data_IF_080237906167
#
_entry.id   IF_080237906167
#
_cell.length_a   1.000
_cell.length_b   1.000
_cell.length_c   1.000
_cell.angle_alpha   90.00
_cell.angle_beta   90.00
_cell.angle_gamma   90.00
#
_symmetry.space_group_name_H-M   'P 1'
#
loop_
_entity.id
_entity.type
_entity.pdbx_description
1 polymer ?
#
# COMPACT_ATOMS: atom_id res chain seq x y z
N UNK A 1 4.09 9.74 -2.57
CA UNK A 1 5.42 9.30 -1.95
C UNK A 1 5.61 9.09 -0.89
N UNK A 2 6.42 7.70 -0.04
CA UNK A 2 6.18 8.00 1.60
C UNK A 2 8.06 7.94 1.42
N UNK A 3 8.30 9.20 2.50
CA UNK A 3 9.90 8.98 3.08
C UNK A 3 10.21 8.92 4.32
N UNK A 4 10.67 8.69 4.94
CA UNK A 4 11.37 8.73 6.30
C UNK A 4 12.58 9.22 6.03
N UNK A 5 13.32 10.23 7.14
CA UNK A 5 13.87 10.97 7.35
C UNK A 5 14.98 10.56 9.19
N UNK A 6 16.15 10.36 8.43
CA UNK A 6 16.78 9.82 9.69
C UNK A 6 18.08 10.56 9.92
N UNK A 7 17.77 11.30 11.14
CA UNK A 7 19.18 12.75 11.69
C UNK A 7 19.70 11.37 12.43
N UNK A 8 21.28 11.79 11.73
CA UNK A 8 22.21 11.45 12.55
C UNK A 8 22.28 12.17 14.03
N UNK A 9 21.82 13.27 14.51
CA UNK A 9 22.23 13.97 15.31
C UNK A 9 22.08 13.30 16.60
N UNK A 10 23.16 12.66 17.58
CA UNK A 10 23.07 11.97 18.90
C UNK A 10 23.58 10.48 18.54
N UNK A 11 23.97 10.55 17.06
CA UNK A 11 24.69 8.75 16.86
C UNK A 11 25.97 8.97 17.08
N UNK A 12 26.66 10.12 17.41
CA UNK A 12 28.13 9.67 17.45
C UNK A 12 28.23 9.00 18.29
N UNK A 13 28.07 8.72 18.93
CA UNK A 13 28.54 7.45 20.23
C UNK A 13 28.70 5.86 19.45
N UNK A 14 27.80 5.95 18.37
CA UNK A 14 27.68 4.47 17.51
C UNK A 14 28.38 5.02 16.50
N UNK A 15 28.74 6.02 15.87
CA UNK A 15 29.87 5.96 14.94
C UNK A 15 31.43 6.56 15.38
N UNK A 16 31.38 6.55 16.90
CA UNK A 16 33.13 6.64 17.17
C UNK A 16 33.78 5.60 16.63
N UNK A 17 33.53 4.56 16.67
CA UNK A 17 34.68 3.49 16.30
C UNK A 17 35.14 3.94 14.98
N UNK A 18 33.94 4.47 13.85
CA UNK A 18 34.87 3.98 12.47
C UNK A 18 35.41 5.93 12.46
N UNK A 19 35.70 6.89 13.75
CA UNK A 19 36.03 7.90 13.94
C UNK A 19 37.71 8.32 12.56
N UNK A 20 37.72 9.38 11.92
CA UNK A 20 38.59 8.85 10.89
C UNK A 20 38.08 8.19 9.50
N UNK A 21 37.34 7.58 9.46
CA UNK A 21 36.74 6.88 8.26
C UNK A 21 35.38 7.36 7.69
N UNK A 22 35.33 8.24 7.09
CA UNK A 22 34.36 8.83 6.82
C UNK A 22 33.74 8.08 5.45
N UNK A 23 34.45 7.76 4.57
CA UNK A 23 33.77 6.64 3.66
C UNK A 23 32.88 5.72 3.96
N UNK A 24 32.79 5.07 5.53
CA UNK A 24 33.02 3.58 5.91
C UNK A 24 31.35 3.77 6.82
N UNK A 25 31.85 5.71 7.37
CA UNK A 25 30.26 6.04 7.91
C UNK A 25 29.46 6.18 7.47
N UNK A 26 29.51 7.16 6.25
CA UNK A 26 28.55 7.03 4.97
C UNK A 26 27.62 5.23 4.58
N UNK A 27 28.76 4.43 4.23
CA UNK A 27 28.52 3.24 4.14
C UNK A 27 27.49 2.98 5.31
N UNK A 28 27.92 2.68 6.34
CA UNK A 28 26.84 2.20 7.79
C UNK A 28 25.74 3.08 7.67
N UNK A 29 26.01 4.35 7.43
CA UNK A 29 24.53 4.80 7.44
C UNK A 29 23.18 4.50 6.19
N UNK A 30 23.96 4.90 4.85
CA UNK A 30 23.08 3.82 3.68
C UNK A 30 22.82 2.65 3.87
N UNK A 31 23.44 1.76 4.45
CA UNK A 31 22.90 0.69 4.85
C UNK A 31 22.03 0.20 5.97
N UNK A 32 21.91 0.90 6.50
CA UNK A 32 21.30 0.85 8.00
C UNK A 32 19.67 1.21 7.56
N UNK A 33 19.93 2.58 6.66
CA UNK A 33 18.40 3.42 6.14
C UNK A 33 18.06 2.51 5.12
N UNK A 34 18.36 1.80 4.21
CA UNK A 34 17.96 0.70 3.11
C UNK A 34 17.88 -0.41 4.33
N UNK A 35 17.93 -0.81 4.90
CA UNK A 35 17.09 -1.72 5.87
C UNK A 35 16.31 -1.37 6.61
N UNK A 36 16.30 -0.54 7.29
CA UNK A 36 15.06 0.33 7.95
C UNK A 36 13.91 0.80 6.77
N UNK A 37 14.06 0.96 5.60
CA UNK A 37 13.35 1.47 4.37
C UNK A 37 12.73 0.46 4.03
N UNK A 38 13.33 -1.18 3.60
CA UNK A 38 12.79 -2.16 3.37
C UNK A 38 12.05 -2.82 4.09
N UNK A 39 12.48 -2.21 5.75
CA UNK A 39 11.18 -3.01 7.02
C UNK A 39 9.94 -2.14 6.50
N UNK A 40 10.43 -0.78 6.29
CA UNK A 40 8.94 0.16 6.30
C UNK A 40 7.97 -0.38 5.32
N UNK A 41 8.66 -0.49 4.19
CA UNK A 41 8.13 -0.58 2.79
C UNK A 41 6.92 -2.36 3.62
N UNK A 42 7.65 -3.06 3.76
CA UNK A 42 7.47 -4.11 4.45
C UNK A 42 6.15 -3.90 5.34
N UNK A 43 6.26 -2.95 6.58
CA UNK A 43 5.11 -3.15 7.22
C UNK A 43 3.99 -2.18 6.81
N UNK A 44 3.92 -1.24 6.11
CA UNK A 44 2.45 -0.36 5.54
C UNK A 44 2.35 -1.11 4.37
N UNK A 45 2.92 -2.07 3.60
CA UNK A 45 2.14 -3.38 3.16
C UNK A 45 1.44 -4.24 3.70
N UNK A 46 1.79 -4.88 4.46
CA UNK A 46 1.27 -5.32 5.89
C UNK A 46 0.32 -4.53 6.53
N UNK A 47 -0.36 -3.62 6.67
CA UNK A 47 -0.80 -2.29 7.02
C UNK A 47 -2.56 -2.31 6.16
N UNK A 48 -1.36 -2.34 4.97
CA UNK A 48 -2.62 -1.91 3.57
C UNK A 48 -3.33 -3.30 3.54
N UNK A 49 -2.46 -4.68 3.90
CA UNK A 49 -3.68 -5.56 3.97
C UNK A 49 -4.52 -6.12 5.07
N UNK A 50 -4.45 -5.32 6.16
CA UNK A 50 -4.94 -5.68 7.13
C UNK A 50 -5.84 -4.63 6.36
N UNK A 51 -5.78 -3.36 6.25
CA UNK A 51 -7.03 -2.80 6.05
C UNK A 51 -8.04 -2.44 5.00
N UNK A 52 -7.46 -3.14 4.13
CA UNK A 52 -8.32 -3.57 2.89
C UNK A 52 -8.32 -5.03 2.48
N UNK A 53 -9.81 -5.15 1.78
CA UNK A 53 -9.27 -6.81 1.02
C UNK A 53 -8.94 -6.32 -0.43
N UNK A 54 -8.22 -6.03 -0.88
CA UNK A 54 -7.24 -5.67 -1.59
C UNK A 54 -6.13 -7.20 -1.81
N UNK A 55 -6.03 -7.52 -3.43
CA UNK A 55 -5.74 -8.63 -3.14
C UNK A 55 -4.24 -8.50 -3.07
N UNK A 56 -2.98 -9.50 -2.63
CA UNK A 56 -1.73 -9.37 -2.06
C UNK A 56 -0.95 -8.98 -3.34
N UNK A 57 -1.62 -9.16 -4.88
CA UNK A 57 -0.68 -9.06 -5.62
C UNK A 57 -0.86 -7.56 -6.15
N UNK A 58 -1.90 -6.84 -6.37
CA UNK A 58 -2.66 -5.45 -6.70
C UNK A 58 -1.35 -4.70 -5.32
N UNK A 59 -1.70 -5.15 -4.16
CA UNK A 59 -0.66 -4.58 -3.17
C UNK A 59 0.66 -4.64 -3.55
N UNK A 60 1.31 -5.92 -3.90
CA UNK A 60 2.77 -5.86 -4.17
C UNK A 60 3.15 -4.81 -5.47
N UNK A 61 2.56 -4.92 -6.60
CA UNK A 61 2.96 -3.99 -7.67
C UNK A 61 2.88 -2.60 -7.76
N UNK A 62 1.97 -2.03 -6.83
CA UNK A 62 1.61 -0.84 -6.04
C UNK A 62 2.96 -0.06 -5.78
N UNK A 63 3.85 -0.93 -4.81
CA UNK A 63 5.10 -0.64 -4.37
C UNK A 63 6.20 -0.59 -5.35
N UNK A 64 6.42 0.38 -5.59
CA UNK A 64 7.79 1.15 -6.28
C UNK A 64 9.25 0.54 -5.21
N UNK A 65 10.18 0.64 -6.07
CA UNK A 65 11.82 0.76 -5.90
C UNK A 65 12.10 1.39 -4.67
N UNK A 66 12.89 1.00 -3.56
CA UNK A 66 13.31 1.74 -2.57
C UNK A 66 14.32 2.42 -2.76
N UNK A 67 14.56 4.28 -2.66
CA UNK A 67 15.74 4.82 -2.69
C UNK A 67 16.05 5.23 -1.10
N UNK A 68 17.37 5.32 -1.62
CA UNK A 68 18.06 5.79 -0.26
C UNK A 68 18.80 7.16 -0.69
N UNK A 69 18.90 8.28 -0.37
CA UNK A 69 19.52 9.71 -0.43
C UNK A 69 19.98 10.01 0.79
N UNK A 70 21.08 10.66 0.59
CA UNK A 70 21.84 11.07 1.82
C UNK A 70 22.14 12.61 1.44
N UNK A 71 21.78 13.50 3.00
CA UNK A 71 21.91 15.22 2.20
C UNK A 71 22.47 15.56 3.74
N UNK A 72 23.62 16.24 3.10
CA UNK A 72 24.21 16.24 4.95
C UNK A 72 24.77 15.42 5.82
N UNK A 73 23.98 15.40 7.17
CA UNK A 73 23.51 15.37 8.57
C UNK A 73 22.45 13.91 8.73
N UNK A 74 21.58 14.07 7.10
CA UNK A 74 20.04 13.20 7.38
C UNK A 74 20.29 12.36 6.21
N UNK A 75 19.71 10.92 6.50
CA UNK A 75 19.59 9.74 5.34
C UNK A 75 18.58 9.45 4.94
N UNK A 76 17.26 9.91 3.88
CA UNK A 76 16.47 9.77 3.46
C UNK A 76 15.69 8.30 2.94
N UNK A 77 15.47 7.49 3.17
CA UNK A 77 14.83 6.65 2.33
C UNK A 77 13.10 6.38 2.03
N UNK A 78 12.72 6.65 1.11
CA UNK A 78 11.80 6.57 0.57
C UNK A 78 11.18 5.91 -0.82
N UNK A 79 10.03 5.48 -0.65
CA UNK A 79 9.75 4.75 -1.77
C UNK A 79 8.00 5.02 -2.24
N UNK A 80 7.76 5.20 -3.66
CA UNK A 80 6.79 5.35 -4.33
C UNK A 80 5.62 4.17 -4.04
N UNK A 81 4.49 4.67 -3.74
CA UNK A 81 2.90 3.70 -3.63
C UNK A 81 2.05 4.36 -4.93
N UNK A 82 2.03 3.47 -5.85
CA UNK A 82 0.93 4.17 -7.28
C UNK A 82 -0.10 4.60 -6.71
N UNK A 83 -0.68 5.20 -7.51
CA UNK A 83 -1.88 5.91 -7.06
C UNK A 83 -3.38 5.50 -8.17
N UNK A 84 -2.82 4.54 -9.00
CA UNK A 84 -4.04 4.29 -9.91
C UNK A 84 -5.19 3.43 -9.15
N UNK A 85 -6.57 4.26 -9.55
CA UNK A 85 -7.41 3.24 -9.18
C UNK A 85 -7.90 1.81 -9.33
N UNK A 86 -8.08 1.21 -8.79
CA UNK A 86 -8.93 -0.22 -9.24
C UNK A 86 -10.32 -0.25 -8.60
N UNK A 87 -10.58 -1.37 -9.68
CA UNK A 87 -12.07 -2.00 -10.07
C UNK A 87 -12.35 -2.49 -9.27
N UNK A 88 -13.76 -2.00 -8.59
CA UNK A 88 -14.71 -2.35 -7.38
C UNK A 88 -14.46 -4.33 -7.07
N UNK A 89 -14.26 -5.26 -8.41
CA UNK A 89 -13.63 -6.52 -8.10
C UNK A 89 -12.86 -6.68 -7.91
N UNK A 90 -11.57 -6.10 -7.75
CA UNK A 90 -10.19 -6.03 -6.54
C UNK A 90 -10.77 -6.32 -5.69
N UNK A 91 -11.87 -5.82 -4.73
CA UNK A 91 -12.25 -5.86 -3.61
C UNK A 91 -13.23 -7.08 -2.99
N UNK A 92 -13.70 -7.09 -1.70
CA UNK A 92 -14.97 -8.17 -1.99
C UNK A 92 -16.00 -7.99 -2.21
N UNK A 93 -16.67 -8.74 -2.93
CA UNK A 93 -17.83 -8.57 -3.52
C UNK A 93 -18.94 -8.74 -2.78
N UNK A 94 -20.20 -8.26 -2.93
CA UNK A 94 -21.43 -8.88 -1.75
C UNK A 94 -22.80 -8.37 -2.65
N UNK A 95 -23.22 -9.40 -2.93
CA UNK A 95 -23.07 -10.82 -2.92
C UNK A 95 -22.29 -11.66 -3.89
N UNK A 96 -20.96 -12.11 -3.48
CA UNK A 96 -19.83 -13.26 -4.22
C UNK A 96 -20.17 -13.73 -5.21
N UNK A 97 -21.55 -13.14 -5.96
CA UNK A 97 -22.06 -14.73 -6.70
C UNK A 97 -22.63 -13.47 -8.40
N UNK A 98 -22.88 -13.87 -9.28
CA UNK A 98 -22.95 -13.41 -11.08
C UNK A 98 -24.49 -13.14 -10.40
N UNK A 99 -24.63 -11.67 -10.26
CA UNK A 99 -26.25 -11.04 -10.04
C UNK A 99 -26.78 -10.67 -11.38
N UNK A 100 -26.14 -10.72 -12.94
CA UNK A 100 -26.66 -10.65 -14.25
C UNK A 100 -27.10 -11.78 -14.02
N UNK A 101 -28.36 -12.23 -14.16
CA UNK A 101 -28.73 -13.53 -15.19
C UNK A 101 -30.02 -13.35 -16.21
N UNK A 102 -30.18 -14.25 -16.65
CA UNK A 102 -31.63 -13.54 -18.16
C UNK A 102 -32.68 -13.61 -17.46
N UNK A 103 -33.63 -12.62 -17.81
CA UNK A 103 -34.41 -11.86 -17.24
C UNK A 103 -35.35 -13.12 -16.84
N UNK A 104 -36.15 -13.31 -15.49
CA UNK A 104 -36.81 -13.55 -14.40
C UNK A 104 -37.84 -12.50 -14.18
N UNK A 105 -38.84 -11.98 -14.33
CA UNK A 105 -39.35 -10.65 -14.60
C UNK A 105 -39.70 -11.11 -12.86
N UNK A 106 -39.84 -11.92 -12.03
CA UNK A 106 -40.30 -11.93 -10.42
C UNK A 106 -39.93 -11.22 -9.72
N UNK A 107 -37.97 -11.63 -9.88
CA UNK A 107 -37.18 -11.72 -8.73
C UNK A 107 -36.58 -9.97 -8.75
N UNK A 108 -36.78 -9.73 -7.36
CA UNK A 108 -35.95 -8.54 -7.31
C UNK A 108 -34.40 -8.75 -7.22
N UNK A 109 -33.80 -8.42 -8.18
CA UNK A 109 -31.92 -9.00 -7.79
C UNK A 109 -31.67 -7.99 -6.77
N UNK A 110 -31.04 -8.78 -5.62
CA UNK A 110 -30.43 -7.35 -4.12
C UNK A 110 -29.16 -6.62 -5.27
N UNK A 111 -29.09 -5.49 -4.63
CA UNK A 111 -28.06 -4.40 -5.64
C UNK A 111 -26.79 -5.27 -5.71
N UNK A 112 -25.79 -4.97 -6.35
CA UNK A 112 -24.37 -5.87 -5.96
C UNK A 112 -23.95 -4.26 -5.26
N UNK A 113 -23.10 -5.35 -4.30
CA UNK A 113 -22.07 -3.81 -3.65
C UNK A 113 -20.76 -4.41 -3.25
N UNK A 114 -19.42 -3.46 -3.23
CA UNK A 114 -18.61 -3.96 -2.74
C UNK A 114 -17.68 -3.61 -1.15
N UNK A 115 -17.02 -4.48 -0.38
CA UNK A 115 -16.31 -3.81 0.63
C UNK A 115 -14.89 -3.74 0.53
N UNK A 116 -14.28 -2.32 1.00
CA UNK A 116 -13.03 -1.83 0.76
C UNK A 116 -12.40 -2.21 1.55
N UNK A 117 -12.48 -2.44 3.11
CA UNK A 117 -12.26 -3.10 4.51
C UNK A 117 -12.85 -3.86 5.49
N UNK A 118 -12.14 -4.71 6.18
CA UNK A 118 -12.85 -5.52 6.96
C UNK A 118 -14.00 -4.20 7.75
N UNK A 119 -13.37 -3.21 8.50
CA UNK A 119 -14.39 -2.13 9.11
C UNK A 119 -15.26 -1.25 8.15
N UNK A 120 -15.37 -1.64 6.86
CA UNK A 120 -15.74 -0.58 6.37
C UNK A 120 -17.36 -1.05 5.81
N UNK A 121 -18.25 0.23 5.82
CA UNK A 121 -19.46 -0.33 5.10
C UNK A 121 -19.42 -1.21 3.66
N UNK A 122 -20.76 -2.03 3.78
CA UNK A 122 -20.81 -2.13 1.98
C UNK A 122 -21.19 -1.17 1.00
N UNK A 123 -20.31 -0.90 0.37
CA UNK A 123 -20.84 0.56 -0.80
C UNK A 123 -21.40 -0.15 -1.97
N UNK A 124 -22.41 -0.07 -2.18
CA UNK A 124 -23.80 -0.02 -3.31
C UNK A 124 -23.26 0.94 -4.30
N UNK A 125 -22.56 1.03 -5.33
CA UNK A 125 -23.33 2.20 -6.11
C UNK A 125 -24.22 2.37 -7.65
N UNK A 126 -24.77 3.25 -8.00
CA UNK A 126 -25.79 3.10 -8.70
C UNK A 126 -27.07 3.47 -7.92
N UNK A 127 -28.21 3.85 -8.47
CA UNK A 127 -29.33 4.66 -8.53
C UNK A 127 -29.47 6.23 -8.40
N UNK A 128 -28.40 6.58 -8.47
CA UNK A 128 -28.22 8.32 -8.76
C UNK A 128 -27.24 8.61 -9.68
N UNK A 129 -27.50 10.03 -10.18
CA UNK A 129 -26.51 10.23 -10.96
C UNK A 129 -26.71 10.02 -12.61
N UNK A 130 -27.46 9.41 -12.92
CA UNK A 130 -27.52 8.55 -14.31
C UNK A 130 -27.51 6.94 -14.21
N UNK A 131 -26.64 6.28 -13.11
CA UNK A 131 -26.49 5.15 -13.67
C UNK A 131 -27.56 4.01 -12.98
N UNK A 132 -27.44 2.93 -13.05
CA UNK A 132 -28.04 1.75 -12.87
C UNK A 132 -27.61 1.30 -11.89
N UNK A 133 -28.34 0.49 -10.94
CA UNK A 133 -27.52 0.10 -10.10
C UNK A 133 -26.84 -1.37 -10.64
N UNK A 134 -25.78 -1.39 -9.59
CA UNK A 134 -24.39 -2.25 -10.28
C UNK A 134 -24.87 -4.03 -9.91
N UNK A 135 -24.11 -4.35 -10.65
CA UNK A 135 -24.43 -5.98 -10.81
C UNK A 135 -22.61 -6.40 -11.06
N UNK A 136 -23.00 -7.93 -10.82
CA UNK A 136 -21.91 -9.14 -11.11
C UNK A 136 -21.90 -9.54 -12.41
N UNK A 137 -20.86 -9.65 -13.32
CA UNK A 137 -20.72 -10.50 -14.35
C UNK A 137 -19.90 -11.48 -14.43
N UNK A 138 -19.78 -12.67 -14.83
CA UNK A 138 -19.03 -13.20 -15.72
C UNK A 138 -17.96 -13.30 -17.04
N UNK A 139 -17.43 -12.82 -16.85
CA UNK A 139 -16.43 -12.66 -18.16
C UNK A 139 -15.06 -12.77 -18.08
N UNK A 140 -14.51 -13.67 -19.06
CA UNK A 140 -12.74 -14.46 -19.09
C UNK A 140 -13.30 -15.18 -18.03
N UNK A 141 -14.19 -16.23 -16.81
CA UNK A 141 -13.75 -16.71 -15.63
C UNK A 141 -13.49 -15.96 -14.96
N UNK A 142 -13.83 -14.31 -15.05
CA UNK A 142 -13.36 -13.60 -13.65
C UNK A 142 -15.17 -12.66 -13.51
N UNK A 143 -15.04 -12.65 -12.08
CA UNK A 143 -16.52 -12.15 -11.91
C UNK A 143 -15.70 -10.54 -11.76
N UNK A 144 -16.72 -9.66 -12.29
CA UNK A 144 -16.25 -8.12 -12.21
C UNK A 144 -17.71 -7.49 -12.16
N UNK A 145 -17.50 -6.02 -11.55
CA UNK A 145 -18.91 -5.51 -11.24
C UNK A 145 -18.36 -4.23 -13.01
N UNK A 146 -20.10 -4.28 -13.13
CA UNK A 146 -20.62 -3.22 -14.05
C UNK A 146 -21.85 -2.53 -13.23
N UNK A 147 -21.67 -1.48 -14.23
CA UNK A 147 -23.09 -0.56 -14.03
C UNK A 147 -23.34 0.19 -15.19
N UNK A 148 -24.54 0.43 -15.47
CA UNK A 148 -24.83 0.97 -16.93
C UNK A 148 -24.50 2.42 -17.05
N UNK A 149 -24.69 3.56 -17.59
CA UNK A 149 -25.09 4.80 -18.19
C UNK A 149 -26.30 5.36 -18.77
N UNK A 150 -27.35 5.77 -18.03
CA UNK A 150 -28.60 5.74 -18.78
C UNK A 150 -29.57 5.05 -18.36
N UNK A 151 -30.91 4.72 -18.77
CA UNK A 151 -31.84 4.77 -18.68
C UNK A 151 -32.40 3.40 -19.08
N UNK A 152 -31.50 2.64 -20.12
CA UNK A 152 -31.96 1.84 -21.07
C UNK A 152 -30.44 1.46 -21.45
N UNK A 153 -29.86 0.15 -21.64
CA UNK A 153 -29.19 -0.51 -22.31
C UNK A 153 -28.07 0.15 -22.79
N UNK A 154 -27.60 1.16 -21.82
CA UNK A 154 -26.38 1.74 -22.09
C UNK A 154 -24.98 1.10 -22.08
N UNK A 155 -24.05 2.02 -22.32
CA UNK A 155 -22.83 1.25 -22.45
C UNK A 155 -22.67 0.87 -20.89
N UNK A 156 -21.83 -0.52 -20.47
CA UNK A 156 -21.46 -0.88 -19.46
C UNK A 156 -19.79 -0.45 -19.27
N UNK A 157 -20.32 0.20 -17.82
CA UNK A 157 -18.95 0.89 -17.60
C UNK A 157 -18.42 -0.15 -16.06
N UNK A 158 -17.26 -0.45 -15.57
CA UNK A 158 -16.57 -1.00 -14.68
C UNK A 158 -16.74 0.00 -13.77
N UNK A 159 -17.22 -0.44 -12.47
CA UNK A 159 -17.20 -0.10 -11.18
C UNK A 159 -15.87 0.40 -10.88
N UNK A 160 -15.36 2.14 -10.46
CA UNK A 160 -14.25 2.19 -10.29
C UNK A 160 -14.61 1.56 -8.30
N UNK A 161 -13.06 1.35 -8.14
CA UNK A 161 -12.94 0.80 -6.17
C UNK A 161 -12.12 2.10 -6.14
N UNK A 162 -11.08 1.61 -5.39
CA UNK A 162 -9.75 2.07 -4.82
C UNK A 162 -8.25 2.31 -5.22
N UNK A 163 -7.96 3.01 -4.44
CA UNK A 163 -5.86 2.70 -5.21
C UNK A 163 -5.54 1.91 -3.94
N UNK A 164 -4.04 1.22 -3.86
CA UNK A 164 -3.44 0.99 -3.01
C UNK A 164 -2.76 2.07 -1.76
N UNK A 165 -2.41 3.39 -2.96
CA UNK A 165 -1.85 4.47 -2.11
C UNK A 165 -3.46 4.97 -0.91
N UNK A 166 -4.46 5.01 -1.50
CA UNK A 166 -5.84 5.45 -0.46
C UNK A 166 -5.56 4.72 1.07
N UNK A 167 -5.11 3.85 0.85
CA UNK A 167 -5.09 2.77 2.22
C UNK A 167 -3.45 2.81 2.81
N UNK A 168 -2.68 3.37 1.59
CA UNK A 168 -1.08 3.43 2.56
C UNK A 168 -1.11 4.22 3.30
N UNK A 169 -2.28 5.93 2.99
CA UNK A 169 -2.05 7.05 3.93
C UNK A 169 -2.82 6.98 5.23
N UNK A 170 -3.56 6.18 5.35
CA UNK A 170 -4.09 6.10 6.95
C UNK A 170 -2.87 5.91 7.74
N UNK A 171 -3.78 7.02 8.66
CA UNK A 171 -2.50 6.99 9.66
C UNK A 171 -2.15 5.59 10.94
N UNK A 172 -3.23 4.72 10.85
CA UNK A 172 -3.40 3.52 11.26
C UNK A 172 -2.27 2.61 10.55
N UNK A 173 -2.10 2.52 9.34
CA UNK A 173 -1.15 1.98 8.88
C UNK A 173 0.59 3.15 9.10
N UNK A 174 0.60 4.09 8.78
CA UNK A 174 1.67 5.10 8.59
C UNK A 174 2.45 5.23 10.05
N UNK A 175 1.60 5.47 10.96
CA UNK A 175 2.16 5.82 12.28
C UNK A 175 2.89 4.97 13.12
N UNK A 176 2.51 3.37 13.27
CA UNK A 176 3.26 2.07 13.68
C UNK A 176 4.16 1.99 13.33
N UNK A 177 4.16 1.90 11.28
CA UNK A 177 5.47 1.63 10.85
C UNK A 177 6.41 2.37 10.80
N UNK A 178 6.06 4.15 11.03
CA UNK A 178 6.86 4.77 11.11
C UNK A 178 7.69 4.61 12.30
N UNK A 179 7.31 4.77 13.55
CA UNK A 179 7.83 4.68 14.66
C UNK A 179 8.86 3.83 14.86
N UNK A 180 7.99 2.47 14.17
CA UNK A 180 8.96 1.42 14.08
C UNK A 180 10.15 1.24 13.76
N UNK A 181 10.23 1.74 12.67
CA UNK A 181 11.15 2.40 11.59
C UNK A 181 12.45 3.59 12.40
N UNK A 182 11.84 3.96 13.17
CA UNK A 182 12.60 5.15 13.76
C UNK A 182 13.47 4.48 15.08
N UNK A 183 12.57 3.72 15.85
CA UNK A 183 13.54 3.06 16.76
C UNK A 183 13.84 1.89 16.75
N UNK A 184 14.11 1.73 15.55
CA UNK A 184 14.85 0.53 14.90
C UNK A 184 15.86 0.54 14.18
N UNK A 185 15.82 1.74 13.92
CA UNK A 185 16.81 2.64 13.18
C UNK A 185 18.90 2.56 13.85
N UNK A 186 18.71 3.05 14.92
CA UNK A 186 19.75 3.36 15.84
C UNK A 186 20.65 1.81 16.03
N UNK A 187 19.75 0.59 16.47
CA UNK A 187 19.96 -0.84 16.72
C UNK A 187 20.62 -1.74 14.92
N UNK A 188 20.15 -0.66 14.07
CA UNK A 188 20.52 -1.00 12.53
C UNK A 188 21.88 -0.83 12.35
N UNK A 189 21.78 0.67 12.73
CA UNK A 189 23.57 1.40 12.64
C UNK A 189 24.67 0.58 13.27
N UNK A 190 24.43 0.69 14.71
CA UNK A 190 25.07 0.01 15.64
C UNK A 190 25.30 -1.46 15.02
N UNK A 191 24.78 -2.07 14.43
CA UNK A 191 25.02 -3.39 13.78
C UNK A 191 26.16 -3.62 12.83
N UNK A 192 25.70 -2.20 11.37
CA UNK A 192 26.57 -2.16 10.36
C UNK A 192 27.73 -1.57 10.51
N UNK A 193 27.53 -0.85 11.60
CA UNK A 193 29.00 0.02 12.36
C UNK A 193 30.13 -1.05 12.49
N UNK A 194 29.14 -2.47 13.58
CA UNK A 194 29.96 -3.90 13.81
C UNK A 194 30.55 -4.56 13.04
N UNK A 195 29.66 -4.65 11.72
CA UNK A 195 29.96 -5.50 11.00
C UNK A 195 30.94 -4.96 9.79
N UNK A 196 30.89 -3.31 9.95
CA UNK A 196 32.26 -2.89 8.86
C UNK A 196 33.81 -3.05 10.25
N UNK A 197 33.54 -2.91 11.05
CA UNK A 197 34.93 -3.17 11.86
C UNK A 197 35.41 -4.23 11.70
N UNK A 198 34.75 -5.82 12.00
CA UNK A 198 35.34 -6.49 11.86
C UNK A 198 34.88 -7.37 10.37
N UNK A 199 35.16 -6.63 9.60
CA UNK A 199 36.12 -6.77 7.96
C UNK A 199 37.30 -5.94 8.23
N UNK A 200 37.60 -4.99 8.52
CA UNK A 200 38.67 -4.19 8.64
C UNK A 200 39.99 -4.92 9.26
N UNK A 201 39.72 -5.47 10.49
CA UNK A 201 40.52 -6.77 11.18
C UNK A 201 40.84 -7.78 10.35
#
# INVERSE_FOLDING_TARGET
MISIEFDTKGMERILSPLAGLPKEITKAWKLAARRTGQSLRSDIRKGVRAESHLRGGDIGKAFGVLEVKEAGTAVTASFRVAGGWLPADHFKLIPNRVTARKRVRSVKWPSAGFKIGPSEPVRRPGGGSGFSKAFVIRLNGKKMMFQRYGKKRGALERVPGYSVQYFSVFDRVQKPAMERARSTFAKRLEHEVERIIGRLQ
#
